data_IF_586889039691
#
_entry.id   IF_586889039691
#
_cell.length_a   1.000
_cell.length_b   1.000
_cell.length_c   1.000
_cell.angle_alpha   90.00
_cell.angle_beta   90.00
_cell.angle_gamma   90.00
#
_symmetry.space_group_name_H-M   'P 1'
#
loop_
_entity.id
_entity.type
_entity.pdbx_description
1 polymer ?
#
# COMPACT_ATOMS: atom_id res chain seq x y z
N UNK A 1 -5.09 -22.88 -35.68
CA UNK A 1 -4.84 -23.28 -33.82
C UNK A 1 -5.50 -21.87 -33.63
N UNK A 2 -6.31 -21.92 -33.29
CA UNK A 2 -7.24 -20.87 -32.53
C UNK A 2 -7.24 -21.12 -30.69
N UNK A 3 -6.91 -20.18 -29.72
CA UNK A 3 -6.55 -20.30 -28.72
C UNK A 3 -7.90 -19.81 -28.09
N UNK A 4 -9.30 -20.25 -27.43
CA UNK A 4 -10.16 -19.92 -27.02
C UNK A 4 -9.82 -19.46 -25.46
N UNK A 5 -9.89 -17.86 -25.23
CA UNK A 5 -9.81 -17.69 -23.72
C UNK A 5 -10.74 -17.63 -23.22
N UNK A 6 -10.93 -18.10 -21.47
CA UNK A 6 -11.78 -17.95 -20.55
C UNK A 6 -12.05 -16.91 -20.24
N UNK A 7 -13.73 -16.33 -20.65
CA UNK A 7 -14.88 -15.46 -20.31
C UNK A 7 -14.56 -15.19 -18.87
N UNK A 8 -13.59 -14.37 -17.93
CA UNK A 8 -14.05 -14.17 -16.67
C UNK A 8 -15.35 -13.51 -16.09
N UNK A 9 -16.30 -13.71 -15.57
CA UNK A 9 -17.27 -13.04 -15.48
C UNK A 9 -17.10 -11.81 -14.19
N UNK A 10 -17.47 -10.89 -14.48
CA UNK A 10 -17.18 -9.80 -13.18
C UNK A 10 -17.73 -10.16 -11.92
N UNK A 11 -17.02 -10.22 -10.70
CA UNK A 11 -17.46 -10.44 -9.87
C UNK A 11 -18.63 -8.96 -9.23
N UNK A 12 -19.58 -9.47 -8.71
CA UNK A 12 -20.26 -8.15 -8.26
C UNK A 12 -19.89 -8.23 -6.60
N UNK A 13 -19.42 -6.64 -6.76
CA UNK A 13 -19.41 -5.91 -5.09
C UNK A 13 -20.37 -5.81 -4.59
N UNK A 14 -20.79 -6.17 -3.42
CA UNK A 14 -21.91 -5.39 -2.70
C UNK A 14 -20.86 -4.67 -1.54
N UNK A 15 -20.82 -3.46 -1.94
CA UNK A 15 -20.68 -2.11 -0.56
C UNK A 15 -21.24 -2.25 0.59
N UNK A 16 -20.18 -3.09 1.83
CA UNK A 16 -21.10 -3.05 3.24
C UNK A 16 -21.11 -1.57 3.33
N UNK A 17 -22.14 -0.70 3.48
CA UNK A 17 -21.67 0.52 4.17
C UNK A 17 -21.87 -0.13 5.82
N UNK A 18 -21.71 0.64 6.38
CA UNK A 18 -21.74 0.59 7.84
C UNK A 18 -22.40 2.14 8.12
N UNK A 19 -23.31 1.51 9.23
CA UNK A 19 -24.37 2.61 10.05
C UNK A 19 -24.27 4.11 10.50
N UNK A 20 -24.88 4.85 9.87
CA UNK A 20 -25.17 6.62 10.12
C UNK A 20 -24.97 7.49 9.34
N UNK A 21 -26.50 7.75 8.52
CA UNK A 21 -26.68 8.85 7.62
C UNK A 21 -26.36 8.90 6.05
N UNK A 22 -25.22 7.68 5.62
CA UNK A 22 -24.77 7.93 4.31
C UNK A 22 -25.40 7.44 3.39
N UNK A 23 -26.66 6.91 3.31
CA UNK A 23 -26.90 6.21 2.02
C UNK A 23 -27.34 7.22 1.40
N UNK A 24 -28.06 8.20 1.69
CA UNK A 24 -28.54 9.02 -0.04
C UNK A 24 -27.61 10.09 -0.56
N UNK A 25 -26.46 9.90 0.27
CA UNK A 25 -25.45 10.78 -0.34
C UNK A 25 -24.77 10.04 -1.56
N UNK A 26 -23.66 9.40 -0.77
CA UNK A 26 -23.16 7.93 -1.57
C UNK A 26 -23.84 7.33 -3.01
N UNK A 27 -25.32 7.78 -3.21
CA UNK A 27 -25.90 7.14 -4.71
C UNK A 27 -25.73 8.58 -5.41
N UNK A 28 -26.12 9.98 -4.76
CA UNK A 28 -26.09 10.71 -5.65
C UNK A 28 -24.19 10.97 -5.89
N UNK A 29 -23.49 11.09 -5.32
CA UNK A 29 -21.68 11.04 -5.84
C UNK A 29 -21.61 10.22 -6.65
N UNK A 30 -21.81 8.75 -6.71
CA UNK A 30 -21.69 8.06 -8.20
C UNK A 30 -22.14 8.31 -9.29
N UNK A 31 -23.22 9.05 -9.67
CA UNK A 31 -23.84 9.80 -10.70
C UNK A 31 -22.69 10.51 -11.29
N UNK A 32 -21.40 11.00 -10.38
CA UNK A 32 -20.49 11.75 -11.18
C UNK A 32 -19.61 10.70 -12.23
N UNK A 33 -19.49 9.93 -11.93
CA UNK A 33 -18.28 8.88 -12.15
C UNK A 33 -19.12 7.72 -13.21
N UNK A 34 -18.25 7.00 -14.37
CA UNK A 34 -18.73 5.64 -14.81
C UNK A 34 -18.75 4.48 -13.80
N UNK A 35 -19.16 3.75 -14.51
CA UNK A 35 -18.91 2.36 -13.61
C UNK A 35 -17.40 1.57 -13.47
N UNK A 36 -17.03 2.70 -14.37
CA UNK A 36 -15.49 2.35 -14.39
C UNK A 36 -13.98 3.56 -14.28
N UNK A 37 -15.40 4.35 -13.68
CA UNK A 37 -14.86 5.91 -14.10
C UNK A 37 -13.36 6.35 -12.66
N UNK A 38 -13.16 5.57 -12.02
CA UNK A 38 -12.32 5.82 -11.55
C UNK A 38 -11.39 4.62 -10.88
N UNK A 39 -9.86 5.15 -11.05
CA UNK A 39 -8.88 3.86 -11.43
C UNK A 39 -7.51 4.16 -10.72
N UNK A 40 -7.16 3.41 -9.67
CA UNK A 40 -5.63 3.92 -9.30
C UNK A 40 -4.93 2.60 -9.98
N UNK A 41 -3.78 3.16 -10.49
CA UNK A 41 -3.44 1.75 -11.68
C UNK A 41 -1.44 2.25 -10.82
N UNK A 42 -0.91 1.31 -10.62
CA UNK A 42 0.41 1.43 -10.39
C UNK A 42 1.37 1.39 -11.85
N UNK A 43 2.62 1.96 -11.84
CA UNK A 43 3.27 2.56 -13.35
C UNK A 43 3.97 0.72 -13.64
N UNK A 44 4.19 0.23 -12.22
CA UNK A 44 4.20 -1.40 -13.04
C UNK A 44 3.45 -2.07 -13.76
N UNK A 45 3.55 -2.01 -14.97
CA UNK A 45 1.92 -2.94 -15.68
C UNK A 45 1.61 -3.98 -15.70
N UNK A 46 0.47 -4.49 -15.77
CA UNK A 46 0.08 -6.08 -15.59
C UNK A 46 0.74 -7.14 -14.57
N UNK A 47 1.62 -6.71 -13.94
CA UNK A 47 1.94 -7.41 -13.67
C UNK A 47 2.62 -7.08 -11.97
N UNK A 48 1.77 -6.37 -11.30
CA UNK A 48 1.82 -6.15 -9.78
C UNK A 48 1.84 -7.16 -8.76
N UNK A 49 1.52 -8.60 -9.10
CA UNK A 49 1.92 -10.03 -8.74
C UNK A 49 3.42 -10.07 -8.54
N UNK A 50 4.41 -8.79 -8.49
CA UNK A 50 5.70 -9.61 -8.25
C UNK A 50 6.11 -7.88 -8.17
N UNK A 51 5.46 -7.02 -7.65
CA UNK A 51 6.58 -5.97 -7.65
C UNK A 51 6.48 -5.74 -5.96
N UNK A 52 7.35 -5.60 -4.93
CA UNK A 52 7.75 -6.01 -3.80
C UNK A 52 8.03 -4.69 -3.34
N UNK A 53 7.45 -3.70 -2.34
CA UNK A 53 7.80 -2.16 -1.84
C UNK A 53 8.10 -2.14 -0.42
N UNK A 54 9.56 -1.49 0.47
CA UNK A 54 10.03 -1.38 1.27
C UNK A 54 10.29 -0.08 2.03
N UNK A 55 10.86 -0.47 3.20
CA UNK A 55 11.16 0.69 3.51
C UNK A 55 11.98 2.02 2.42
N UNK A 56 11.25 2.95 2.41
CA UNK A 56 11.80 4.23 1.31
C UNK A 56 11.81 4.24 0.21
N UNK A 57 11.09 2.94 -0.75
CA UNK A 57 10.79 2.55 -2.12
C UNK A 57 10.02 3.70 -2.29
N UNK A 58 9.80 3.89 -3.56
CA UNK A 58 9.09 4.69 -4.02
C UNK A 58 7.50 4.22 -4.99
N UNK A 59 6.33 4.34 -4.22
CA UNK A 59 4.95 3.68 -5.36
C UNK A 59 4.83 4.73 -5.86
N UNK A 60 5.21 4.68 -7.12
CA UNK A 60 4.37 5.23 -8.08
C UNK A 60 3.44 4.67 -9.25
N UNK A 61 2.72 5.61 -9.97
CA UNK A 61 0.98 5.07 -10.87
C UNK A 61 0.22 6.71 -11.42
N UNK A 62 -0.87 6.08 -11.62
CA UNK A 62 -1.24 7.00 -11.85
C UNK A 62 -3.07 6.73 -11.82
N UNK A 63 -3.36 8.15 -11.47
CA UNK A 63 -5.18 7.96 -11.36
C UNK A 63 -6.18 7.99 -12.36
N UNK A 64 -6.65 7.44 -13.01
CA UNK A 64 -7.70 7.76 -13.88
C UNK A 64 -8.95 8.02 -13.66
N UNK A 65 -9.50 9.52 -13.67
CA UNK A 65 -10.79 9.64 -13.05
C UNK A 65 -11.67 10.15 -14.49
N UNK A 66 -13.00 9.50 -14.65
CA UNK A 66 -13.78 9.75 -15.54
C UNK A 66 -14.92 10.44 -15.26
N UNK A 67 -15.03 11.84 -14.96
CA UNK A 67 -16.47 12.28 -15.03
C UNK A 67 -17.18 12.32 -15.75
N UNK A 68 -18.66 12.30 -15.61
CA UNK A 68 -20.20 12.26 -16.46
C UNK A 68 -20.40 13.41 -15.88
N UNK A 69 -20.21 14.11 -14.98
CA UNK A 69 -20.51 15.56 -14.55
C UNK A 69 -19.64 16.82 -13.89
N UNK A 70 -19.70 17.93 -14.39
CA UNK A 70 -18.47 18.53 -13.45
C UNK A 70 -18.46 18.87 -12.14
N UNK A 71 -17.92 18.75 -11.33
CA UNK A 71 -17.47 19.71 -10.21
C UNK A 71 -16.99 21.03 -10.06
N UNK A 72 -18.22 21.90 -10.16
CA UNK A 72 -18.18 23.06 -9.54
C UNK A 72 -17.16 23.93 -8.73
N UNK A 73 -17.36 23.37 -7.30
CA UNK A 73 -16.79 23.64 -6.28
C UNK A 73 -15.64 22.97 -6.06
N UNK A 74 -14.60 23.42 -5.24
CA UNK A 74 -13.69 23.12 -5.06
C UNK A 74 -13.79 21.74 -4.39
N UNK A 75 -12.95 20.69 -4.89
CA UNK A 75 -13.17 19.30 -4.57
C UNK A 75 -11.15 18.73 -4.31
N UNK A 76 -10.82 17.86 -3.64
CA UNK A 76 -9.60 17.28 -2.85
C UNK A 76 -9.62 16.23 -3.98
N UNK A 77 -8.74 15.69 -4.72
CA UNK A 77 -8.56 14.41 -4.83
C UNK A 77 -7.19 13.91 -3.99
N UNK A 78 -6.78 12.53 -3.74
CA UNK A 78 -6.30 12.16 -2.24
C UNK A 78 -5.85 10.49 -2.82
N UNK A 79 -4.71 10.37 -2.73
CA UNK A 79 -4.21 9.29 -2.58
C UNK A 79 -3.77 8.80 -1.09
N UNK A 80 -4.55 7.97 -0.57
CA UNK A 80 -4.00 7.02 0.84
C UNK A 80 -3.62 5.99 0.60
N UNK A 81 -2.43 6.00 1.54
CA UNK A 81 -1.58 4.52 1.64
C UNK A 81 -1.95 4.24 3.06
N UNK A 82 -2.18 2.99 3.20
CA UNK A 82 -2.87 2.30 4.32
C UNK A 82 -1.79 1.67 5.32
N UNK A 83 -1.71 1.07 6.51
CA UNK A 83 -1.35 -0.55 6.69
C UNK A 83 -1.67 -0.48 7.89
N UNK A 84 -2.75 -1.96 7.76
CA UNK A 84 -3.06 -2.76 8.41
C UNK A 84 -2.87 -3.50 9.81
N UNK A 85 -2.64 -3.61 10.80
CA UNK A 85 -2.12 -5.24 11.53
C UNK A 85 -3.97 -5.86 12.10
N UNK A 86 -4.61 -6.83 11.68
CA UNK A 86 -5.41 -7.52 12.15
C UNK A 86 -4.70 -8.44 13.29
N UNK A 87 -4.94 -8.48 14.77
CA UNK A 87 -4.42 -9.42 15.66
C UNK A 87 -5.80 -10.32 16.19
N UNK A 88 -6.10 -11.45 16.11
CA UNK A 88 -7.05 -12.27 16.47
C UNK A 88 -6.58 -12.97 18.29
N UNK A 89 -7.13 -11.98 18.83
CA UNK A 89 -6.55 -13.17 20.77
C UNK A 89 -6.84 -14.70 20.16
N UNK A 90 -5.38 -15.02 20.82
CA UNK A 90 -5.52 -16.45 21.19
C UNK A 90 -6.07 -16.60 22.28
N UNK A 91 -7.21 -17.70 22.64
CA UNK A 91 -8.27 -17.87 23.77
C UNK A 91 -7.26 -19.05 24.26
N UNK A 92 -6.45 -18.42 24.48
CA UNK A 92 -5.84 -18.99 25.96
C UNK A 92 -6.08 -19.41 27.39
N UNK A 93 -6.40 -20.11 28.04
CA UNK A 93 -7.03 -20.61 29.16
C UNK A 93 -8.88 -20.12 29.60
N UNK A 94 -9.62 -21.09 29.10
CA UNK A 94 -10.37 -21.68 30.27
C UNK A 94 -11.05 -20.57 31.40
N UNK A 95 -11.59 -19.80 31.57
CA UNK A 95 -13.07 -19.80 32.69
C UNK A 95 -14.53 -19.43 31.69
N UNK A 96 -15.33 -20.16 31.87
CA UNK A 96 -16.63 -20.41 31.30
C UNK A 96 -16.99 -18.74 31.27
N UNK A 97 -17.07 -17.29 31.00
CA UNK A 97 -18.33 -16.30 30.86
C UNK A 97 -17.87 -15.48 29.52
N UNK A 98 -18.68 -16.13 28.24
CA UNK A 98 -18.74 -15.12 26.66
C UNK A 98 -17.82 -14.71 26.53
N UNK A 99 -17.22 -15.17 25.29
CA UNK A 99 -15.91 -14.70 24.22
C UNK A 99 -16.97 -13.65 23.37
N UNK A 100 -17.24 -12.70 23.23
CA UNK A 100 -17.64 -11.76 22.29
C UNK A 100 -15.60 -11.48 21.52
N UNK A 101 -14.98 -12.11 21.15
CA UNK A 101 -14.18 -12.12 20.26
C UNK A 101 -13.96 -11.08 19.12
N UNK A 102 -13.93 -10.05 19.41
CA UNK A 102 -13.77 -8.85 18.48
C UNK A 102 -12.06 -8.98 17.87
N UNK A 103 -12.39 -9.34 16.75
CA UNK A 103 -10.95 -8.92 15.68
C UNK A 103 -11.22 -7.44 16.16
N UNK A 104 -9.39 -7.40 16.52
CA UNK A 104 -8.63 -6.07 16.39
C UNK A 104 -8.34 -6.28 14.92
N UNK A 105 -8.42 -4.52 14.48
CA UNK A 105 -7.79 -4.05 13.58
C UNK A 105 -6.94 -2.83 13.85
N UNK A 106 -5.82 -2.57 13.79
CA UNK A 106 -4.78 -1.31 14.47
C UNK A 106 -4.34 -0.86 13.25
N UNK A 107 -4.33 0.91 12.77
CA UNK A 107 -3.37 0.86 11.52
C UNK A 107 -2.28 1.18 12.13
N UNK A 108 -1.16 0.59 11.42
CA UNK A 108 0.19 0.84 11.79
C UNK A 108 0.79 2.38 11.03
N UNK A 109 0.34 2.91 9.98
CA UNK A 109 0.39 3.87 9.30
C UNK A 109 -0.78 4.36 8.05
N UNK A 110 -0.74 5.72 8.15
CA UNK A 110 -1.18 6.48 7.05
C UNK A 110 -0.44 7.21 6.30
N UNK A 111 -0.54 7.58 5.16
CA UNK A 111 -0.24 8.39 4.18
C UNK A 111 -0.70 9.01 3.44
N UNK A 112 -1.11 10.24 3.25
CA UNK A 112 -1.91 11.15 2.21
C UNK A 112 -1.04 11.57 1.29
N UNK A 113 -1.13 11.42 -0.38
CA UNK A 113 -0.74 12.42 -0.97
C UNK A 113 -1.85 13.24 -1.97
N UNK A 114 -1.74 14.58 -1.67
CA UNK A 114 -2.57 15.17 -2.50
C UNK A 114 -2.25 15.24 -4.03
N UNK A 115 -3.42 15.43 -4.81
CA UNK A 115 -3.46 15.37 -6.57
C UNK A 115 -4.05 16.55 -7.26
N UNK A 116 -4.72 16.72 -6.30
CA UNK A 116 -6.07 18.07 -6.53
C UNK A 116 -6.28 18.86 -5.11
N UNK A 117 -5.83 19.87 -5.30
CA UNK A 117 -6.23 20.46 -3.65
C UNK A 117 -7.22 21.70 -4.29
N UNK A 118 -8.35 21.88 -3.83
CA UNK A 118 -9.27 23.34 -3.61
C UNK A 118 -9.72 23.35 -5.27
N UNK A 119 -9.38 22.63 -6.08
CA UNK A 119 -10.21 22.72 -7.67
C UNK A 119 -11.39 22.19 -8.43
N UNK A 120 -12.08 22.71 -9.02
CA UNK A 120 -13.00 22.57 -9.92
C UNK A 120 -12.44 21.17 -10.69
N UNK A 121 -13.26 20.42 -10.96
CA UNK A 121 -13.20 19.27 -12.33
C UNK A 121 -13.89 19.55 -13.34
N UNK A 122 -13.55 19.49 -14.75
CA UNK A 122 -14.43 19.95 -15.62
C UNK A 122 -15.17 17.75 -15.80
N UNK A 123 -16.32 18.01 -17.02
CA UNK A 123 -17.24 16.53 -17.35
C UNK A 123 -16.05 15.60 -18.34
N UNK A 124 -14.76 15.18 -17.61
CA UNK A 124 -14.00 14.56 -19.18
C UNK A 124 -13.30 13.65 -17.77
N UNK A 125 -12.64 13.07 -19.20
CA UNK A 125 -11.94 11.96 -18.40
C UNK A 125 -10.48 13.08 -18.24
N UNK A 126 -9.84 12.83 -16.79
CA UNK A 126 -8.54 13.20 -16.05
C UNK A 126 -7.65 12.27 -16.19
N UNK A 127 -6.22 12.16 -15.95
CA UNK A 127 -5.52 11.49 -15.47
C UNK A 127 -4.07 12.11 -14.45
N UNK A 128 -3.88 11.57 -13.69
CA UNK A 128 -3.34 12.36 -13.03
C UNK A 128 -2.10 10.92 -12.13
N UNK A 129 -0.66 11.68 -12.43
CA UNK A 129 0.39 10.64 -12.04
C UNK A 129 0.69 10.96 -10.55
N UNK A 130 1.63 9.99 -9.58
CA UNK A 130 1.39 9.86 -8.49
C UNK A 130 3.39 9.35 -8.51
N UNK A 131 4.07 9.60 -7.55
CA UNK A 131 4.94 9.20 -6.52
C UNK A 131 5.04 9.40 -4.89
N UNK A 132 5.05 8.45 -4.23
CA UNK A 132 4.74 8.08 -2.81
C UNK A 132 5.99 7.55 -2.51
N UNK A 133 6.63 8.04 -1.71
CA UNK A 133 7.65 6.93 -0.85
C UNK A 133 7.24 6.56 0.28
N UNK A 134 7.54 5.16 0.72
CA UNK A 134 7.28 4.68 1.49
C UNK A 134 7.92 4.73 2.91
N UNK A 135 7.55 5.38 4.07
CA UNK A 135 7.79 5.19 5.23
C UNK A 135 9.50 4.81 5.10
N UNK A 136 10.34 5.73 6.06
CA UNK A 136 12.10 5.16 6.29
C UNK A 136 11.64 3.87 7.07
N UNK A 137 10.69 3.20 8.36
CA UNK A 137 10.83 2.50 9.34
C UNK A 137 10.60 0.84 8.66
N UNK A 138 10.97 0.27 9.06
CA UNK A 138 10.89 -1.24 9.36
C UNK A 138 9.47 -1.28 9.83
N UNK A 139 8.54 -2.10 8.78
CA UNK A 139 6.99 -2.47 9.30
C UNK A 139 7.05 -3.92 9.07
N UNK A 140 6.13 -4.99 9.70
CA UNK A 140 6.23 -5.92 9.12
C UNK A 140 6.08 -6.55 8.01
N UNK A 141 6.10 -7.55 7.36
CA UNK A 141 5.97 -7.83 6.03
C UNK A 141 4.32 -8.21 5.87
N UNK A 142 3.84 -7.96 4.40
CA UNK A 142 2.62 -8.23 4.57
C UNK A 142 2.33 -9.59 4.52
N UNK A 143 1.33 -10.30 4.88
CA UNK A 143 0.64 -11.43 5.17
C UNK A 143 -0.77 -11.49 5.70
N UNK A 144 -0.93 -12.60 5.48
CA UNK A 144 -2.65 -12.83 5.79
C UNK A 144 -2.28 -14.67 6.63
N UNK A 145 -2.60 -14.73 7.49
CA UNK A 145 -2.56 -16.23 8.11
C UNK A 145 -3.77 -16.85 7.99
N UNK A 146 -4.23 -17.77 8.74
CA UNK A 146 -5.32 -18.73 8.55
C UNK A 146 -6.45 -18.46 9.44
N UNK A 147 -5.36 -17.94 10.72
CA UNK A 147 -5.80 -17.88 11.81
C UNK A 147 -6.81 -16.26 12.17
N UNK A 148 -6.20 -15.86 11.14
CA UNK A 148 -7.22 -14.53 10.86
C UNK A 148 -6.13 -12.94 11.18
N UNK A 149 -4.92 -13.28 11.92
CA UNK A 149 -3.87 -11.80 11.55
C UNK A 149 -3.38 -11.90 10.27
N UNK A 150 -3.06 -10.76 10.34
CA UNK A 150 -2.85 -9.65 9.22
C UNK A 150 -2.39 -8.34 9.25
N UNK A 151 -1.25 -8.26 8.16
CA UNK A 151 -0.51 -7.38 7.96
C UNK A 151 -1.01 -6.77 6.30
N UNK A 152 -1.89 -5.76 6.35
CA UNK A 152 -2.19 -5.63 4.87
C UNK A 152 -1.69 -4.18 4.64
N UNK A 153 -0.66 -3.75 3.37
CA UNK A 153 -0.68 -2.46 2.75
C UNK A 153 -1.73 -2.64 1.58
N UNK A 154 -2.27 -1.14 1.73
CA UNK A 154 -3.13 -0.77 0.58
C UNK A 154 -2.98 0.50 0.02
N UNK A 155 -3.51 0.51 -0.91
CA UNK A 155 -3.56 2.44 -1.44
C UNK A 155 -4.98 2.18 -1.99
N UNK A 156 -6.01 3.64 -2.16
CA UNK A 156 -6.93 4.13 -3.03
C UNK A 156 -6.64 5.01 -3.07
N UNK A 157 -7.55 6.28 -4.35
CA UNK A 157 -7.52 7.60 -4.44
C UNK A 157 -8.90 7.54 -4.10
N UNK A 158 -9.27 8.84 -3.22
CA UNK A 158 -10.46 9.37 -2.61
C UNK A 158 -10.65 11.03 -3.45
N UNK A 159 -11.96 11.02 -4.17
CA UNK A 159 -12.39 12.19 -4.23
C UNK A 159 -13.04 12.80 -3.65
N UNK A 160 -13.02 13.77 -3.06
CA UNK A 160 -14.19 15.00 -1.75
C UNK A 160 -14.57 16.04 -2.05
N UNK A 161 -15.59 16.17 -2.59
CA UNK A 161 -16.45 17.58 -3.23
C UNK A 161 -17.76 17.81 -2.78
N UNK A 162 -17.93 19.15 -2.44
CA UNK A 162 -19.07 19.27 -2.90
C UNK A 162 -20.43 18.76 -3.45
N UNK A 163 -21.59 18.63 -3.10
CA UNK A 163 -22.72 18.28 -4.14
C UNK A 163 -23.65 19.22 -4.37
N UNK A 164 -24.06 20.07 -3.43
CA UNK A 164 -24.65 21.38 -3.76
C UNK A 164 -23.88 22.71 -2.90
N UNK A 165 -23.60 23.71 -3.65
CA UNK A 165 -22.94 25.23 -3.58
C UNK A 165 -24.54 25.58 -1.77
N UNK A 166 -25.57 25.47 -2.41
CA UNK A 166 -26.81 25.96 -1.47
C UNK A 166 -26.77 25.11 -0.22
N UNK A 167 -26.72 23.66 0.13
CA UNK A 167 -26.33 23.08 1.31
C UNK A 167 -24.75 21.83 1.28
N UNK A 168 -23.91 22.40 2.14
CA UNK A 168 -22.85 21.90 2.13
C UNK A 168 -23.27 20.42 2.75
N UNK A 169 -23.31 19.44 1.28
CA UNK A 169 -23.33 18.26 1.49
C UNK A 169 -22.23 17.64 1.03
N UNK A 170 -20.79 17.48 1.78
CA UNK A 170 -19.73 16.79 1.12
C UNK A 170 -19.98 15.31 0.49
N UNK A 171 -19.75 15.13 -0.70
CA UNK A 171 -19.28 13.64 -0.85
C UNK A 171 -17.96 13.12 -0.87
N UNK A 172 -17.89 11.83 -0.39
CA UNK A 172 -16.86 11.04 -0.95
C UNK A 172 -16.98 10.14 -1.82
N UNK A 173 -16.04 9.67 -3.23
CA UNK A 173 -15.46 8.71 -3.79
C UNK A 173 -14.33 8.53 -3.55
N UNK A 174 -14.33 6.68 -4.02
CA UNK A 174 -13.25 6.17 -3.50
C UNK A 174 -12.85 5.18 -5.05
N UNK A 175 -12.05 5.11 -5.35
CA UNK A 175 -11.37 3.84 -6.60
C UNK A 175 -11.34 2.86 -5.74
N UNK A 176 -11.63 1.57 -6.69
CA UNK A 176 -11.08 0.01 -5.61
C UNK A 176 -9.96 0.04 -4.61
N UNK A 177 -9.25 -0.58 -3.95
CA UNK A 177 -8.43 -0.89 -2.96
C UNK A 177 -7.34 -1.67 -3.94
N UNK A 178 -6.23 -1.36 -3.84
CA UNK A 178 -4.92 -1.86 -4.29
C UNK A 178 -4.76 -2.18 -2.92
N UNK A 179 -4.09 -3.55 -2.90
CA UNK A 179 -3.24 -4.43 -2.23
C UNK A 179 -1.98 -4.27 -2.60
N UNK A 180 -0.73 -3.52 -2.12
CA UNK A 180 0.58 -4.13 -2.10
C UNK A 180 1.04 -5.16 -1.04
N UNK A 181 2.36 -5.52 -1.59
CA UNK A 181 3.18 -6.25 -1.36
C UNK A 181 4.15 -5.54 -0.46
N UNK A 182 4.48 -5.61 0.77
CA UNK A 182 5.26 -5.10 1.39
C UNK A 182 6.30 -6.29 1.75
N UNK A 183 7.59 -6.10 1.61
CA UNK A 183 8.85 -6.90 2.15
C UNK A 183 9.55 -5.84 2.57
N UNK A 184 10.01 -5.63 4.15
CA UNK A 184 11.37 -5.09 4.48
C UNK A 184 12.63 -5.64 3.70
N UNK A 185 12.48 -5.46 2.89
CA UNK A 185 14.35 -5.61 2.08
C UNK A 185 15.06 -4.84 3.23
N UNK A 186 16.06 -5.18 4.12
CA UNK A 186 17.12 -4.77 4.92
C UNK A 186 18.04 -5.01 3.36
N UNK A 187 18.84 -4.18 2.89
CA UNK A 187 20.00 -4.18 2.27
C UNK A 187 21.11 -5.05 2.90
N UNK A 188 21.22 -6.54 2.99
CA UNK A 188 22.05 -7.26 3.03
C UNK A 188 23.45 -6.81 2.52
N UNK A 189 24.37 -5.62 2.76
CA UNK A 189 25.38 -5.28 3.16
C UNK A 189 25.93 -6.34 3.83
N UNK A 190 26.16 -7.65 3.21
CA UNK A 190 27.29 -8.20 3.90
C UNK A 190 28.31 -7.59 3.55
N UNK A 191 29.07 -7.08 4.61
CA UNK A 191 30.33 -6.73 4.94
C UNK A 191 31.48 -7.60 3.56
N UNK A 192 31.60 -7.39 2.82
CA UNK A 192 33.04 -8.20 2.22
C UNK A 192 33.76 -7.17 2.83
N UNK A 193 34.34 -8.77 4.25
CA UNK A 193 35.03 -8.65 4.39
C UNK A 193 36.19 -9.32 3.46
N UNK A 194 36.84 -8.70 2.95
CA UNK A 194 38.16 -9.45 2.13
C UNK A 194 38.09 -10.24 3.30
N UNK A 195 38.24 -12.12 2.86
CA UNK A 195 38.85 -12.86 3.13
C UNK A 195 39.85 -12.94 2.79
N UNK A 196 40.85 -12.01 3.31
CA UNK A 196 42.22 -12.34 3.00
C UNK A 196 42.49 -13.48 3.65
N UNK A 197 42.69 -14.38 2.25
CA UNK A 197 42.96 -15.55 2.45
C UNK A 197 44.71 -15.40 2.58
N UNK A 198 45.40 -14.99 4.37
CA UNK A 198 46.55 -15.34 4.71
C UNK A 198 46.92 -16.77 4.16
N UNK A 199 47.42 -16.64 3.01
CA UNK A 199 48.58 -18.13 2.65
C UNK A 199 49.53 -18.08 3.84
N UNK A 200 49.12 -18.89 4.68
CA UNK A 200 50.54 -19.23 5.26
C UNK A 200 51.90 -20.04 4.67
N UNK A 201 52.46 -18.90 4.33
CA UNK A 201 53.63 -19.51 3.98
C UNK A 201 54.74 -19.84 5.17
N UNK A 202 54.58 -20.93 5.35
CA UNK A 202 55.57 -21.87 6.73
C UNK A 202 56.37 -21.81 6.44
N UNK A 203 57.36 -21.16 6.56
CA UNK A 203 58.74 -21.37 6.63
C UNK A 203 59.59 -22.53 6.95
N UNK A 204 59.91 -23.48 6.50
CA UNK A 204 60.26 -25.01 6.06
C UNK A 204 61.53 -25.27 7.01
N UNK A 205 62.16 -24.03 7.36
CA UNK A 205 63.25 -24.46 8.34
C UNK A 205 63.05 -24.10 9.92
N UNK A 206 61.97 -23.63 10.33
CA UNK A 206 62.16 -22.65 11.79
C UNK A 206 60.56 -23.64 12.57
N UNK A 207 59.71 -23.44 11.15
CA UNK A 207 58.51 -23.67 12.05
C UNK A 207 57.97 -23.14 13.13
N UNK A 208 57.60 -21.73 12.67
CA UNK A 208 57.15 -20.61 13.54
C UNK A 208 56.46 -19.69 12.64
N UNK A 209 55.21 -19.60 13.29
CA UNK A 209 54.25 -18.52 12.75
C UNK A 209 55.09 -17.50 13.28
N UNK A 210 54.82 -16.47 12.37
CA UNK A 210 55.14 -15.31 12.82
C UNK A 210 53.94 -14.43 12.06
N UNK A 211 53.31 -13.98 13.05
CA UNK A 211 52.09 -13.26 13.05
C UNK A 211 53.08 -11.78 13.04
N UNK A 212 52.89 -10.85 12.36
CA UNK A 212 52.56 -9.70 12.08
C UNK A 212 51.64 -8.63 11.76
N UNK A 213 50.86 -8.14 12.87
CA UNK A 213 49.35 -7.18 12.62
C UNK A 213 49.68 -6.09 12.21
N UNK A 214 49.69 -5.46 10.99
CA UNK A 214 49.69 -3.99 10.98
C UNK A 214 48.36 -3.36 11.29
N UNK A 215 47.89 -2.73 12.05
CA UNK A 215 46.49 -1.96 12.13
C UNK A 215 46.38 -0.70 11.27
N UNK A 216 46.51 -0.60 9.96
CA UNK A 216 45.89 0.84 9.63
C UNK A 216 44.54 1.84 10.07
N UNK A 217 45.25 2.47 11.14
CA UNK A 217 44.08 3.43 11.48
C UNK A 217 43.58 4.21 10.27
N UNK A 218 42.00 4.81 10.46
CA UNK A 218 41.70 5.59 8.95
C UNK A 218 42.03 7.16 9.93
N UNK A 219 42.43 7.90 9.12
CA UNK A 219 42.17 9.85 9.26
C UNK A 219 41.29 10.01 8.66
#
# INVERSE_FOLDING_TARGET
MSFDWPVLRPLRFVAKSRLGDTHTTTTKASSYISSRGFMLQPAAGRRLARSHYGPGTIFQGQVSLHLLKAIPSPCQLRIVLTCHQTITPTQDNLTASSPTSSKSTTPLFKVEHILVDNEALAAKRHLFHFSIKFPMCNFAPSFKDENGRSVVYSAKALLTFETQPTKPCKAELSSPELEISYLPLVPASIPRSEVVENAQMVDPTTNQVNISATVDSPQ
#
